data_IF_432134321494
#
_entry.id   IF_432134321494
#
_cell.length_a   1.000
_cell.length_b   1.000
_cell.length_c   1.000
_cell.angle_alpha   90.00
_cell.angle_beta   90.00
_cell.angle_gamma   90.00
#
_symmetry.space_group_name_H-M   'P 1'
#
loop_
_entity.id
_entity.type
_entity.pdbx_description
1 polymer ?
#
# COMPACT_ATOMS: atom_id res chain seq x y z
N UNK A 1 -8.58 -11.82 11.54
CA UNK A 1 -7.08 -11.11 12.90
C UNK A 1 -8.15 -10.28 13.59
N UNK A 2 -7.00 -9.93 15.12
CA UNK A 2 -7.82 -9.09 15.92
C UNK A 2 -6.29 -8.16 16.52
N UNK A 3 -6.56 -7.35 16.83
CA UNK A 3 -5.34 -6.40 17.73
C UNK A 3 -5.66 -6.32 19.01
N UNK A 4 -4.28 -6.73 19.91
CA UNK A 4 -4.62 -6.77 21.07
C UNK A 4 -3.26 -5.42 21.55
N UNK A 5 -3.80 -4.64 22.54
CA UNK A 5 -3.11 -3.60 22.96
C UNK A 5 -2.00 -4.41 24.26
N UNK A 6 -1.31 -3.21 25.00
CA UNK A 6 -0.35 -3.47 26.17
C UNK A 6 0.82 -3.78 25.48
N UNK A 7 1.60 -3.94 26.17
CA UNK A 7 3.40 -4.29 26.29
C UNK A 7 3.92 -5.32 26.13
N UNK A 8 4.65 -5.94 24.99
CA UNK A 8 5.48 -7.27 25.58
C UNK A 8 4.59 -8.05 24.44
N UNK A 9 3.60 -7.82 23.87
CA UNK A 9 2.63 -8.80 22.97
C UNK A 9 3.94 -8.60 21.69
N UNK A 10 4.17 -9.49 21.14
CA UNK A 10 4.58 -9.58 19.31
C UNK A 10 3.87 -9.04 18.70
N UNK A 11 4.71 -8.72 17.49
CA UNK A 11 3.77 -8.44 16.34
C UNK A 11 3.13 -9.40 15.56
N UNK A 12 2.95 -10.32 16.06
CA UNK A 12 1.75 -11.43 15.68
C UNK A 12 2.17 -12.67 16.59
N UNK A 13 1.24 -12.99 16.81
CA UNK A 13 0.85 -14.13 18.21
C UNK A 13 0.36 -15.52 17.58
N UNK A 14 0.34 -16.46 17.75
CA UNK A 14 0.01 -18.13 17.33
C UNK A 14 -1.50 -17.66 17.13
N UNK A 15 -1.88 -18.35 15.98
CA UNK A 15 -3.11 -18.10 15.79
C UNK A 15 -4.45 -18.97 16.55
N UNK A 16 -5.59 -18.66 17.52
CA UNK A 16 -6.40 -19.31 18.02
C UNK A 16 -7.83 -19.75 16.92
N UNK A 17 -8.08 -20.98 17.19
CA UNK A 17 -9.27 -21.37 16.45
C UNK A 17 -10.63 -21.18 17.10
N UNK A 18 -11.36 -20.14 16.48
CA UNK A 18 -12.42 -19.72 16.76
C UNK A 18 -13.73 -20.52 16.51
N UNK A 19 -14.04 -21.34 15.23
CA UNK A 19 -15.25 -21.51 15.28
C UNK A 19 -15.91 -22.24 16.07
N UNK A 20 -16.82 -22.41 16.26
CA UNK A 20 -17.86 -23.85 16.86
C UNK A 20 -18.76 -24.59 15.66
N UNK A 21 -18.88 -25.74 16.03
CA UNK A 21 -20.35 -26.55 14.97
C UNK A 21 -21.33 -26.27 15.58
N UNK A 22 -22.53 -26.75 14.79
CA UNK A 22 -23.90 -26.71 15.30
C UNK A 22 -24.72 -26.89 16.67
N UNK A 23 -23.30 -27.77 17.14
CA UNK A 23 -24.12 -28.56 18.73
C UNK A 23 -23.26 -27.63 19.08
N UNK A 24 -22.96 -26.27 19.35
CA UNK A 24 -21.46 -25.89 20.18
C UNK A 24 -20.36 -26.09 20.55
N UNK A 25 -19.70 -27.51 19.98
CA UNK A 25 -18.39 -28.02 20.53
C UNK A 25 -17.74 -27.16 19.31
N UNK A 26 -16.20 -26.61 19.95
CA UNK A 26 -15.23 -26.01 19.10
C UNK A 26 -14.74 -27.26 18.36
N UNK A 27 -14.74 -26.08 16.87
CA UNK A 27 -14.52 -27.15 15.81
C UNK A 27 -12.84 -27.33 15.57
N UNK A 28 -12.38 -28.23 14.88
CA UNK A 28 -10.79 -28.92 15.21
C UNK A 28 -10.02 -28.55 13.75
N UNK A 29 -11.27 -29.18 12.56
CA UNK A 29 -10.92 -29.23 11.02
C UNK A 29 -11.33 -27.47 10.63
N UNK A 30 -10.84 -27.20 9.62
CA UNK A 30 -11.32 -25.85 9.05
C UNK A 30 -12.42 -24.82 9.43
N UNK A 31 -11.44 -24.81 10.65
CA UNK A 31 -12.27 -23.90 12.04
C UNK A 31 -11.50 -21.99 11.14
N UNK A 32 -12.62 -20.84 11.43
CA UNK A 32 -11.45 -19.60 11.17
C UNK A 32 -10.39 -19.27 12.68
N UNK A 33 -9.29 -19.11 11.57
CA UNK A 33 -8.29 -19.08 12.57
C UNK A 33 -8.20 -17.24 12.74
N UNK A 34 -8.07 -16.96 15.00
CA UNK A 34 -7.76 -15.62 14.72
C UNK A 34 -6.26 -15.69 15.30
N UNK A 35 -6.25 -14.67 14.47
CA UNK A 35 -4.64 -14.08 14.74
C UNK A 35 -4.70 -12.90 15.50
N UNK A 36 -3.72 -12.75 16.84
CA UNK A 36 -3.82 -11.97 17.18
C UNK A 36 -2.47 -11.05 17.37
N UNK A 37 -2.46 -9.85 16.79
CA UNK A 37 -1.35 -8.92 16.88
C UNK A 37 -1.28 -7.66 17.28
N UNK A 38 0.21 -7.79 18.26
CA UNK A 38 0.62 -7.01 19.32
C UNK A 38 0.86 -5.47 18.67
N UNK A 39 -0.40 -4.38 18.78
CA UNK A 39 -0.77 -3.24 18.32
C UNK A 39 0.79 -2.48 18.73
N UNK A 40 0.92 -2.36 20.38
CA UNK A 40 1.78 -1.47 21.18
C UNK A 40 3.13 -1.12 20.19
N UNK A 41 4.17 -2.18 20.12
CA UNK A 41 5.52 -2.30 19.46
C UNK A 41 5.28 -1.77 17.91
N UNK A 42 4.62 -2.38 17.30
CA UNK A 42 4.23 -1.85 15.88
C UNK A 42 4.05 -0.59 15.70
N UNK A 43 2.92 0.31 16.71
CA UNK A 43 2.55 1.66 16.42
C UNK A 43 3.86 2.21 17.20
N UNK A 44 4.50 1.99 18.26
CA UNK A 44 5.71 2.85 18.41
C UNK A 44 7.22 2.89 17.59
N UNK A 45 7.44 1.92 16.58
CA UNK A 45 7.99 1.36 15.14
C UNK A 45 8.09 2.36 14.55
N UNK A 46 6.13 2.28 13.89
CA UNK A 46 5.80 3.33 12.80
C UNK A 46 6.38 4.40 13.17
N UNK A 47 5.86 5.19 14.44
CA UNK A 47 5.87 6.50 14.44
C UNK A 47 7.55 6.51 14.51
N UNK A 48 8.80 6.07 14.96
CA UNK A 48 9.63 6.23 15.34
C UNK A 48 10.23 6.17 13.99
N UNK A 49 9.28 5.41 12.66
CA UNK A 49 9.64 5.72 10.99
C UNK A 49 9.47 6.85 10.64
N UNK A 50 8.17 7.29 11.24
CA UNK A 50 7.42 8.36 10.60
C UNK A 50 8.46 9.34 10.99
N UNK A 51 9.34 9.78 11.97
CA UNK A 51 9.79 10.87 12.18
C UNK A 51 11.56 10.82 11.84
N UNK A 52 11.47 10.01 10.92
CA UNK A 52 12.80 9.62 10.33
C UNK A 52 12.63 10.55 8.81
N UNK A 53 14.30 11.42 9.01
CA UNK A 53 14.38 12.35 7.52
C UNK A 53 14.65 11.88 6.99
N UNK A 54 14.84 12.63 5.15
CA UNK A 54 15.31 11.37 4.25
C UNK A 54 15.96 12.95 3.23
N UNK A 55 16.22 11.96 2.46
CA UNK A 55 16.43 12.80 1.20
C UNK A 55 15.91 14.14 0.68
N UNK A 56 14.71 14.30 0.91
CA UNK A 56 14.19 15.32 0.50
C UNK A 56 13.92 16.07 1.57
N UNK A 57 14.16 16.37 2.92
CA UNK A 57 14.80 16.96 4.19
C UNK A 57 16.14 17.56 3.71
N UNK A 58 16.62 16.79 2.66
CA UNK A 58 17.82 17.39 2.65
C UNK A 58 19.47 16.75 3.35
N UNK A 59 19.15 15.52 4.08
CA UNK A 59 20.00 14.26 4.42
C UNK A 59 20.79 13.85 3.27
N UNK A 60 21.69 12.57 3.03
CA UNK A 60 22.55 12.45 2.65
C UNK A 60 22.13 11.23 2.00
N UNK A 61 21.28 10.74 2.33
CA UNK A 61 20.56 9.44 2.14
C UNK A 61 19.26 8.99 2.92
N UNK A 62 18.59 8.24 2.91
CA UNK A 62 17.35 7.59 3.47
C UNK A 62 17.72 6.46 4.38
N UNK A 63 16.87 6.87 5.73
CA UNK A 63 18.04 6.22 6.60
C UNK A 63 16.65 4.84 6.56
N UNK A 64 17.51 3.97 7.53
CA UNK A 64 17.00 2.68 7.56
C UNK A 64 15.39 2.94 8.16
N UNK A 65 14.45 2.61 7.45
CA UNK A 65 13.16 2.27 8.24
C UNK A 65 12.25 3.53 7.76
N UNK A 66 13.19 4.25 6.93
CA UNK A 66 12.31 5.93 6.54
C UNK A 66 10.78 5.24 5.29
N UNK A 67 10.03 6.21 5.78
CA UNK A 67 8.88 6.05 5.21
C UNK A 67 8.34 6.27 3.73
N UNK A 68 8.16 5.99 2.53
CA UNK A 68 8.48 7.03 1.46
C UNK A 68 6.47 7.13 1.23
N UNK A 69 6.40 8.29 0.96
CA UNK A 69 5.07 8.37 0.33
C UNK A 69 4.90 8.92 -1.14
N UNK A 70 3.77 8.91 -1.69
CA UNK A 70 3.54 8.96 -3.24
C UNK A 70 3.08 10.32 -2.78
N UNK A 71 3.13 11.34 -3.96
CA UNK A 71 2.78 12.88 -4.03
C UNK A 71 1.20 12.83 -4.18
N UNK A 72 0.64 12.13 -4.82
CA UNK A 72 -0.87 11.54 -4.89
C UNK A 72 -1.68 11.05 -3.54
N UNK A 73 -1.20 11.06 -2.39
CA UNK A 73 -2.27 10.77 -1.38
C UNK A 73 -2.35 12.17 -0.76
N UNK A 74 -3.65 12.14 -0.42
CA UNK A 74 -4.68 13.41 0.01
C UNK A 74 -3.97 13.40 1.75
N UNK A 75 -4.35 14.43 2.22
CA UNK A 75 -4.34 14.88 3.66
C UNK A 75 -4.73 13.96 4.15
N UNK A 76 -5.71 13.65 3.95
CA UNK A 76 -6.59 13.14 5.17
C UNK A 76 -6.22 11.38 5.00
N UNK A 77 -5.61 11.22 4.07
CA UNK A 77 -4.32 9.59 4.74
C UNK A 77 -3.32 10.07 5.63
N UNK A 78 -2.45 11.35 5.73
CA UNK A 78 -1.68 11.63 6.89
C UNK A 78 -2.42 11.66 8.29
N UNK A 79 -3.34 12.50 7.95
CA UNK A 79 -4.02 13.01 10.01
C UNK A 79 -4.58 11.02 9.92
N UNK A 80 -4.89 10.17 9.10
CA UNK A 80 -5.56 8.70 9.73
C UNK A 80 -4.45 7.98 10.26
N UNK A 81 -3.30 8.24 9.76
CA UNK A 81 -2.07 7.44 9.89
C UNK A 81 -1.79 8.09 11.30
N UNK A 82 -2.08 9.07 11.42
CA UNK A 82 -1.34 9.98 12.59
C UNK A 82 -2.84 9.82 13.49
N UNK A 83 -3.65 9.10 13.70
CA UNK A 83 -4.98 9.68 14.46
C UNK A 83 -5.21 9.28 15.56
N UNK A 84 -3.66 8.35 16.17
CA UNK A 84 -3.46 8.32 17.67
C UNK A 84 -2.13 8.85 18.26
N UNK A 85 -1.87 9.37 19.33
CA UNK A 85 -0.64 9.55 19.93
C UNK A 85 -0.57 8.44 21.46
N UNK A 86 0.56 9.02 21.62
CA UNK A 86 1.31 7.48 22.60
C UNK A 86 1.82 9.07 23.79
N UNK A 87 0.72 8.47 24.78
CA UNK A 87 0.62 9.82 26.11
C UNK A 87 1.12 8.75 27.38
N UNK A 88 1.40 9.51 28.00
CA UNK A 88 2.28 9.26 29.66
C UNK A 88 1.70 9.95 30.35
N UNK A 89 1.30 9.93 31.46
CA UNK A 89 0.79 10.50 32.73
C UNK A 89 1.04 10.31 34.01
N UNK A 90 0.92 10.73 35.31
CA UNK A 90 1.22 10.02 36.32
C UNK A 90 -0.32 10.54 36.82
N UNK A 91 -0.87 8.84 36.95
CA UNK A 91 -2.06 9.37 37.49
C UNK A 91 -2.39 8.38 38.77
N UNK A 92 -2.25 9.17 40.29
CA UNK A 92 -1.99 8.37 41.60
C UNK A 92 -0.93 7.76 41.82
N UNK A 93 0.38 9.20 41.46
CA UNK A 93 2.08 8.51 41.20
C UNK A 93 2.52 7.16 40.78
N UNK A 94 1.42 6.91 39.70
CA UNK A 94 2.21 5.75 39.00
C UNK A 94 1.80 6.39 37.33
N UNK A 95 3.01 6.08 36.73
CA UNK A 95 3.17 6.12 34.89
C UNK A 95 1.93 5.12 34.61
N UNK A 96 1.03 5.68 34.05
CA UNK A 96 0.15 5.18 32.86
C UNK A 96 0.73 5.55 31.34
N UNK A 97 0.76 4.74 30.79
CA UNK A 97 1.34 5.13 28.99
C UNK A 97 0.21 4.65 28.21
N UNK A 98 -0.57 5.08 27.47
CA UNK A 98 -1.55 4.63 26.71
C UNK A 98 -1.35 5.43 24.99
N UNK A 99 -1.53 4.32 24.26
CA UNK A 99 -2.26 4.92 22.53
C UNK A 99 -3.65 5.84 22.83
N UNK A 100 -3.50 7.02 23.19
CA UNK A 100 -4.76 8.05 23.11
C UNK A 100 -5.06 7.78 21.40
N UNK A 101 -6.48 7.83 21.12
CA UNK A 101 -7.27 8.14 19.82
C UNK A 101 -7.76 9.27 20.03
N UNK A 102 -7.03 10.52 18.95
CA UNK A 102 -7.14 11.61 18.53
C UNK A 102 -8.64 11.92 17.53
N UNK A 103 -8.84 11.10 16.75
CA UNK A 103 -9.96 10.73 15.48
C UNK A 103 -10.32 9.92 15.31
N UNK A 104 -11.98 9.92 15.12
CA UNK A 104 -12.96 9.10 14.71
C UNK A 104 -12.25 7.68 13.79
N UNK A 105 -11.31 7.94 13.00
CA UNK A 105 -11.09 7.11 11.70
C UNK A 105 -9.62 7.23 12.39
N UNK A 106 -9.24 5.70 12.12
CA UNK A 106 -7.74 5.33 11.81
C UNK A 106 -7.15 4.36 10.64
N UNK A 107 -8.18 4.09 10.19
CA UNK A 107 -8.30 2.66 9.05
C UNK A 107 -7.19 2.91 8.32
N UNK A 108 -6.18 4.23 7.89
CA UNK A 108 -4.94 4.19 7.53
C UNK A 108 -3.43 3.95 8.82
N UNK A 109 -3.68 3.90 9.14
CA UNK A 109 -2.86 3.51 10.78
C UNK A 109 -2.84 2.02 10.98
N UNK A 110 -4.40 1.71 11.43
CA UNK A 110 -4.43 -0.30 11.13
C UNK A 110 -4.10 -0.43 10.13
N UNK A 111 -4.53 0.02 9.00
CA UNK A 111 -3.72 -0.84 7.89
C UNK A 111 -2.59 -1.09 8.04
N UNK A 112 -1.71 0.17 8.15
CA UNK A 112 -0.17 -0.24 8.14
C UNK A 112 0.33 -0.95 9.21
N UNK A 113 -0.46 -0.66 10.33
CA UNK A 113 0.02 -1.82 11.48
C UNK A 113 -0.13 -3.25 11.21
N UNK A 114 -1.18 -3.43 10.71
CA UNK A 114 -1.45 -4.83 10.24
C UNK A 114 -0.37 -5.24 8.89
N UNK A 115 -0.08 -4.66 8.03
CA UNK A 115 0.63 -4.69 6.87
C UNK A 115 2.13 -5.04 8.04
N UNK A 116 2.85 -4.38 8.12
CA UNK A 116 4.09 -4.74 9.08
C UNK A 116 3.65 -6.05 10.21
N UNK A 117 2.63 -5.91 10.69
CA UNK A 117 2.43 -7.60 11.63
C UNK A 117 2.32 -8.60 10.37
N UNK A 118 1.89 -8.69 9.34
CA UNK A 118 2.35 -9.61 8.08
C UNK A 118 3.66 -9.64 7.74
N UNK A 119 4.62 -8.58 7.71
CA UNK A 119 5.78 -8.66 7.12
C UNK A 119 6.69 -9.74 8.18
N UNK A 120 6.85 -9.59 9.24
CA UNK A 120 7.48 -10.33 10.40
C UNK A 120 6.66 -11.80 10.81
N UNK A 121 5.47 -11.68 10.34
CA UNK A 121 5.20 -13.10 9.86
C UNK A 121 5.37 -14.01 8.81
N UNK A 122 5.77 -12.99 7.53
CA UNK A 122 6.58 -13.86 6.59
C UNK A 122 8.15 -13.74 6.12
N UNK A 123 9.01 -12.79 7.97
CA UNK A 123 10.18 -13.29 7.87
C UNK A 123 10.85 -11.87 6.89
N UNK A 124 10.20 -11.21 6.62
CA UNK A 124 10.94 -9.76 5.65
C UNK A 124 12.05 -9.11 6.73
N UNK A 125 11.85 -8.86 7.75
CA UNK A 125 12.55 -8.30 8.54
C UNK A 125 13.92 -9.24 8.91
N UNK A 126 14.14 -10.38 8.52
CA UNK A 126 15.24 -11.14 8.82
C UNK A 126 15.95 -11.44 7.24
N UNK A 127 15.22 -11.35 6.68
CA UNK A 127 15.90 -11.36 5.41
C UNK A 127 17.36 -10.61 4.96
N UNK A 128 17.87 -12.29 4.40
CA UNK A 128 19.52 -11.38 4.24
C UNK A 128 19.31 -10.85 2.21
N UNK A 129 20.26 -9.95 2.07
CA UNK A 129 20.56 -9.74 0.15
C UNK A 129 20.50 -10.99 -0.71
N UNK A 130 20.64 -12.08 -0.22
CA UNK A 130 20.39 -13.29 -0.82
C UNK A 130 19.53 -13.58 -1.01
N UNK A 131 18.25 -13.72 -0.06
CA UNK A 131 17.27 -14.00 0.11
C UNK A 131 16.10 -13.43 -0.84
N UNK A 132 16.52 -11.89 -0.38
CA UNK A 132 16.05 -10.70 -1.37
C UNK A 132 16.09 -11.18 -2.99
N UNK A 133 17.31 -11.62 -3.23
CA UNK A 133 17.86 -11.64 -4.83
C UNK A 133 17.51 -12.83 -5.28
N UNK A 134 16.95 -13.89 -4.34
CA UNK A 134 16.15 -15.31 -4.91
C UNK A 134 14.51 -14.84 -4.71
N UNK A 135 14.18 -14.05 -4.04
CA UNK A 135 12.77 -13.39 -3.88
C UNK A 135 12.68 -12.80 -5.15
N UNK A 136 13.36 -12.17 -5.16
CA UNK A 136 13.22 -10.89 -6.98
C UNK A 136 13.33 -12.13 -8.17
N UNK A 137 14.32 -12.85 -8.14
CA UNK A 137 14.19 -14.34 -9.24
C UNK A 137 13.14 -14.85 -9.28
N UNK A 138 12.60 -15.01 -8.49
CA UNK A 138 11.34 -15.93 -8.39
C UNK A 138 10.30 -14.76 -8.69
N UNK A 139 10.14 -14.12 -8.69
CA UNK A 139 8.87 -12.84 -8.71
C UNK A 139 8.92 -11.91 -9.90
N UNK A 140 10.15 -12.30 -10.25
CA UNK A 140 10.08 -11.29 -11.92
C UNK A 140 9.29 -11.99 -13.20
N UNK A 141 8.89 -11.62 -13.47
CA UNK A 141 7.66 -11.47 -14.55
C UNK A 141 8.32 -12.14 -15.56
N UNK A 142 8.06 -13.06 -16.38
CA UNK A 142 8.83 -13.40 -17.89
C UNK A 142 8.70 -11.99 -18.65
N UNK A 143 9.75 -11.91 -18.63
CA UNK A 143 9.47 -10.82 -19.89
C UNK A 143 9.46 -10.83 -21.30
N UNK A 144 7.67 -10.23 -21.24
CA UNK A 144 6.61 -10.43 -21.94
C UNK A 144 7.44 -8.92 -23.05
N UNK A 145 7.87 -9.31 -24.61
CA UNK A 145 8.25 -8.12 -25.28
C UNK A 145 6.94 -6.71 -24.69
N UNK A 146 7.88 -6.14 -24.52
CA UNK A 146 6.93 -4.94 -24.12
C UNK A 146 6.38 -4.51 -25.97
N UNK A 147 4.99 -4.83 -26.23
CA UNK A 147 4.50 -4.60 -27.01
C UNK A 147 4.01 -3.08 -27.47
N UNK A 148 4.42 -2.44 -26.70
CA UNK A 148 4.24 -0.62 -26.79
C UNK A 148 5.64 -0.19 -27.10
N UNK A 149 6.86 -0.83 -27.19
CA UNK A 149 7.70 -0.68 -27.48
C UNK A 149 8.39 -0.53 -28.81
N UNK A 150 7.65 -0.95 -29.79
CA UNK A 150 7.64 -0.76 -31.56
C UNK A 150 6.36 0.25 -31.59
N UNK A 151 5.86 0.84 -30.55
CA UNK A 151 4.88 2.37 -31.28
C UNK A 151 5.75 3.31 -30.71
N UNK A 152 6.71 3.29 -30.06
CA UNK A 152 7.55 4.32 -29.24
C UNK A 152 8.40 4.58 -30.24
N UNK A 153 8.96 3.34 -30.92
CA UNK A 153 10.15 4.06 -31.90
C UNK A 153 9.33 4.65 -33.72
N UNK A 154 8.14 5.22 -33.40
CA UNK A 154 7.76 5.94 -34.92
C UNK A 154 8.56 7.12 -34.58
N UNK A 155 9.89 7.22 -35.47
CA UNK A 155 11.23 8.41 -35.04
C UNK A 155 10.34 9.99 -35.86
N UNK A 156 10.86 11.30 -35.15
CA UNK A 156 10.57 12.41 -35.29
C UNK A 156 9.59 12.49 -36.79
N UNK A 157 8.58 12.64 -36.60
CA UNK A 157 7.71 13.41 -37.73
C UNK A 157 8.50 14.73 -38.47
N UNK A 158 9.29 13.85 -40.01
CA UNK A 158 9.35 14.79 -40.78
C UNK A 158 8.68 15.39 -40.90
N UNK A 159 8.33 17.27 -40.61
CA UNK A 159 7.36 17.62 -41.47
C UNK A 159 7.79 18.43 -42.60
N UNK A 160 7.76 17.66 -43.54
CA UNK A 160 7.70 18.23 -44.68
C UNK A 160 6.73 19.51 -45.31
N UNK A 161 6.90 20.31 -45.81
CA UNK A 161 5.60 21.52 -46.00
C UNK A 161 4.96 20.85 -46.69
N UNK A 162 3.64 21.16 -46.48
CA UNK A 162 2.29 20.73 -46.81
C UNK A 162 2.15 21.82 -48.36
N UNK A 163 2.58 21.25 -49.69
CA UNK A 163 1.72 22.39 -50.87
C UNK A 163 0.29 22.30 -50.66
N UNK A 164 -0.18 23.67 -50.70
CA UNK A 164 -1.71 23.93 -50.81
C UNK A 164 -1.56 23.24 -52.62
N UNK A 165 -2.18 21.74 -52.37
CA UNK A 165 -3.35 22.04 -53.75
C UNK A 165 -3.99 22.85 -54.13
N UNK A 166 -4.57 23.60 -55.22
CA UNK A 166 -5.46 24.59 -55.47
C UNK A 166 -6.98 23.74 -55.87
N UNK A 167 -7.84 24.29 -55.13
CA UNK A 167 -9.19 23.88 -55.51
C UNK A 167 -9.80 23.77 -56.61
N UNK A 168 -9.23 22.67 -57.60
CA UNK A 168 -10.65 22.83 -58.32
C UNK A 168 -11.65 21.98 -58.17
N UNK A 169 -12.82 22.44 -58.37
CA UNK A 169 -14.22 22.19 -58.44
C UNK A 169 -14.86 20.83 -58.91
N UNK A 170 -14.70 20.02 -57.95
CA UNK A 170 -15.80 18.65 -58.73
C UNK A 170 -17.18 18.41 -58.95
N UNK A 171 -17.29 18.81 -60.15
CA UNK A 171 -18.47 18.80 -60.76
C UNK A 171 -19.05 16.95 -60.45
N UNK A 172 -19.84 16.46 -59.40
CA UNK A 172 -20.35 15.46 -59.12
C UNK A 172 -22.19 15.64 -59.31
N UNK A 173 -22.67 14.54 -60.56
CA UNK A 173 -24.25 14.91 -59.69
C UNK A 173 -25.19 14.26 -58.50
N UNK A 174 -25.96 15.40 -58.16
CA UNK A 174 -26.39 14.60 -56.81
C UNK A 174 -27.79 13.70 -57.17
N UNK A 175 -27.39 12.17 -56.76
CA UNK A 175 -28.07 11.25 -56.38
C UNK A 175 -29.45 11.75 -55.62
N UNK A 176 -30.61 11.69 -55.80
CA UNK A 176 -31.49 11.73 -55.24
C UNK A 176 -31.94 10.15 -54.41
N UNK A 177 -31.97 10.14 -53.01
CA UNK A 177 -32.43 8.58 -52.85
C UNK A 177 -34.16 8.86 -51.83
N UNK A 178 -34.87 7.58 -52.68
CA UNK A 178 -35.67 7.53 -52.95
C UNK A 178 -36.80 6.47 -51.26
N UNK A 179 -37.02 6.97 -50.30
CA UNK A 179 -37.75 6.97 -49.46
C UNK A 179 -39.06 5.13 -49.69
N UNK A 180 -38.42 4.36 -49.22
CA UNK A 180 -39.60 3.05 -49.37
C UNK A 180 -39.97 2.79 -48.00
N UNK A 181 -41.09 2.75 -47.20
CA UNK A 181 -42.14 1.82 -46.90
C UNK A 181 -41.46 1.57 -45.23
#
# INVERSE_FOLDING_TARGET
>A
VKGVGGRGVPAISVPAKKSVTKRGKRKRFGSAMLWPVGTWGLKAELFANLHKLGMRSGEPADPPGYVHFGDFLPKEYFLQLTAEAFVAEVVRGKFHEEWKRLRPDNHCLDAHVYAMAMAEMLGLSTKRADDWSALRQRLQPTPEPDLLNGLRVAGPVSTAPVETRNDEASQAPRQKWKNRG
#
